data_IF_270348329979
#
_entry.id   IF_270348329979
#
_cell.length_a   1.000
_cell.length_b   1.000
_cell.length_c   1.000
_cell.angle_alpha   90.00
_cell.angle_beta   90.00
_cell.angle_gamma   90.00
#
_symmetry.space_group_name_H-M   'P 1'
#
loop_
_entity.id
_entity.type
_entity.pdbx_description
1 polymer ?
#
# COMPACT_ATOMS: atom_id res chain seq x y z
N UNK A 1 23.25 9.01 4.10
CA UNK A 1 22.74 8.04 5.06
C UNK A 1 21.69 7.35 4.65
N UNK A 2 21.56 5.86 4.41
CA UNK A 2 20.83 5.53 4.17
C UNK A 2 19.45 5.13 5.00
N UNK A 3 18.53 6.23 4.93
CA UNK A 3 17.32 6.06 6.17
C UNK A 3 16.23 4.86 5.86
N UNK A 4 16.20 3.75 6.78
CA UNK A 4 15.33 2.56 6.85
C UNK A 4 13.97 3.14 7.75
N UNK A 5 13.03 2.96 7.44
CA UNK A 5 11.63 2.84 8.07
C UNK A 5 10.53 1.68 7.58
N UNK A 6 10.86 1.26 8.77
CA UNK A 6 9.40 0.15 8.69
C UNK A 6 7.94 0.24 8.41
N UNK A 7 7.19 -0.46 7.54
CA UNK A 7 6.09 0.27 7.02
C UNK A 7 5.47 -0.62 8.45
N UNK A 8 4.46 -0.14 9.79
CA UNK A 8 3.36 -0.82 10.73
C UNK A 8 2.21 -0.91 10.05
N UNK A 9 1.12 -1.74 10.69
CA UNK A 9 0.16 -1.99 10.01
C UNK A 9 -0.73 -1.12 11.40
N UNK A 10 -1.82 -0.99 11.05
CA UNK A 10 -2.79 -0.16 12.15
C UNK A 10 -3.31 -1.53 12.65
N UNK A 11 -4.08 -0.80 13.77
CA UNK A 11 -4.95 -2.06 14.75
C UNK A 11 -5.98 -2.65 13.61
N UNK A 12 -6.98 -1.39 12.97
CA UNK A 12 -7.61 -1.81 12.13
C UNK A 12 -7.37 -2.61 10.83
N UNK A 13 -6.30 -2.61 10.27
CA UNK A 13 -5.47 -3.85 9.51
C UNK A 13 -5.30 -5.37 9.95
N UNK A 14 -4.74 -5.20 11.12
CA UNK A 14 -4.66 -6.07 11.80
C UNK A 14 -5.85 -7.12 12.09
N UNK A 15 -6.96 -6.34 12.64
CA UNK A 15 -7.87 -7.06 12.54
C UNK A 15 -8.64 -7.71 11.44
N UNK A 16 -9.36 -6.65 10.54
CA UNK A 16 -9.74 -7.03 9.31
C UNK A 16 -8.48 -7.93 8.53
N UNK A 17 -7.38 -8.39 8.73
CA UNK A 17 -6.37 -9.26 8.12
C UNK A 17 -6.86 -10.14 8.80
N UNK A 18 -6.53 -10.96 10.27
CA UNK A 18 -7.36 -11.51 10.90
C UNK A 18 -8.50 -12.24 10.32
N UNK A 19 -9.54 -11.34 10.82
CA UNK A 19 -10.73 -11.72 10.39
C UNK A 19 -10.86 -12.39 9.49
N UNK A 20 -10.61 -11.65 8.19
CA UNK A 20 -10.52 -12.39 6.56
C UNK A 20 -10.20 -13.54 6.07
N UNK A 21 -8.62 -13.42 7.08
CA UNK A 21 -7.89 -14.79 6.85
C UNK A 21 -8.54 -15.95 7.04
N UNK A 22 -9.45 -15.94 8.72
CA UNK A 22 -9.80 -16.82 9.36
C UNK A 22 -11.36 -16.99 8.26
N UNK A 23 -11.88 -16.20 8.24
CA UNK A 23 -13.46 -17.06 7.17
C UNK A 23 -12.41 -17.63 6.47
N UNK A 24 -11.37 -16.88 5.34
CA UNK A 24 -11.21 -17.87 3.98
C UNK A 24 -10.89 -19.29 4.59
N UNK A 25 -9.81 -19.31 5.29
CA UNK A 25 -9.25 -20.51 6.06
C UNK A 25 -10.67 -21.57 6.35
N UNK A 26 -11.13 -20.97 6.92
CA UNK A 26 -12.82 -21.70 7.00
C UNK A 26 -13.95 -21.74 6.06
N UNK A 27 -13.89 -21.16 4.87
CA UNK A 27 -14.78 -21.31 4.03
C UNK A 27 -14.32 -21.83 2.76
N UNK A 28 -13.38 -21.71 2.63
CA UNK A 28 -12.52 -21.66 1.32
C UNK A 28 -12.52 -23.69 1.01
N UNK A 29 -11.89 -24.44 1.91
CA UNK A 29 -12.16 -26.39 2.46
C UNK A 29 -13.69 -26.45 2.28
N UNK A 30 -14.51 -25.72 2.38
CA UNK A 30 -16.13 -26.18 2.68
C UNK A 30 -16.71 -26.19 1.41
N UNK A 31 -15.79 -24.93 0.58
CA UNK A 31 -16.84 -24.57 -0.76
C UNK A 31 -15.99 -25.62 -1.91
N UNK A 32 -14.81 -26.44 -1.57
CA UNK A 32 -14.46 -26.79 -2.53
C UNK A 32 -14.94 -28.47 -2.65
N UNK A 33 -15.63 -28.92 -1.68
CA UNK A 33 -15.97 -30.14 -1.32
C UNK A 33 -17.50 -30.74 -2.20
N UNK A 34 -17.94 -29.25 -3.13
CA UNK A 34 -19.06 -29.98 -3.97
C UNK A 34 -18.75 -28.64 -5.04
N UNK A 35 -17.97 -27.69 -5.85
CA UNK A 35 -18.21 -27.20 -6.76
C UNK A 35 -18.41 -27.53 -8.15
N UNK A 36 -19.05 -26.53 -8.33
CA UNK A 36 -19.18 -26.66 -10.37
C UNK A 36 -17.97 -25.75 -10.77
N UNK A 37 -17.89 -25.86 -12.22
CA UNK A 37 -16.57 -25.33 -13.11
C UNK A 37 -16.26 -24.14 -13.09
N UNK A 38 -17.93 -23.60 -12.72
CA UNK A 38 -18.04 -22.32 -13.62
C UNK A 38 -17.56 -21.27 -11.72
N UNK A 39 -18.01 -22.20 -11.06
CA UNK A 39 -17.80 -21.43 -9.72
C UNK A 39 -16.65 -21.70 -8.76
N UNK A 40 -15.74 -22.59 -9.75
CA UNK A 40 -14.16 -22.97 -9.46
C UNK A 40 -13.05 -21.78 -9.99
N UNK A 41 -13.67 -21.49 -11.30
CA UNK A 41 -13.12 -20.62 -11.80
C UNK A 41 -13.59 -19.26 -11.33
N UNK A 42 -14.34 -18.78 -10.64
CA UNK A 42 -14.67 -17.76 -9.91
C UNK A 42 -14.01 -17.74 -8.37
N UNK A 43 -13.94 -18.27 -7.58
CA UNK A 43 -13.29 -18.78 -6.60
C UNK A 43 -11.81 -18.81 -6.66
N UNK A 44 -11.20 -19.35 -8.03
CA UNK A 44 -9.65 -19.55 -7.72
C UNK A 44 -9.33 -17.46 -8.46
N UNK A 45 -10.46 -17.16 -9.19
CA UNK A 45 -10.05 -15.40 -9.42
C UNK A 45 -10.27 -14.86 -8.35
N UNK A 46 -11.40 -15.33 -7.06
CA UNK A 46 -10.95 -14.36 -5.58
C UNK A 46 -9.70 -14.69 -4.87
N UNK A 47 -8.94 -16.32 -4.85
CA UNK A 47 -7.97 -16.25 -4.39
C UNK A 47 -6.65 -15.47 -5.07
N UNK A 48 -6.69 -15.20 -6.09
CA UNK A 48 -5.76 -14.35 -7.19
C UNK A 48 -5.86 -13.17 -6.38
N UNK A 49 -7.19 -12.50 -6.41
CA UNK A 49 -7.06 -11.36 -5.90
C UNK A 49 -6.50 -11.43 -4.50
N UNK A 50 -6.55 -12.14 -3.82
CA UNK A 50 -6.00 -11.82 -2.40
C UNK A 50 -4.72 -12.40 -2.06
N UNK A 51 -4.36 -13.45 -3.07
CA UNK A 51 -2.97 -13.30 -3.01
C UNK A 51 -2.20 -11.69 -4.01
N UNK A 52 -2.44 -11.61 -4.84
CA UNK A 52 -2.03 -9.83 -5.50
C UNK A 52 -2.11 -9.29 -3.85
N UNK A 53 -3.03 -8.83 -2.98
CA UNK A 53 -3.41 -8.18 -1.73
C UNK A 53 -1.71 -8.16 -0.57
N UNK A 54 -1.59 -9.87 -0.48
CA UNK A 54 -0.59 -10.34 0.32
C UNK A 54 1.10 -9.66 -0.52
N UNK A 55 1.15 -9.97 -1.70
CA UNK A 55 2.34 -9.53 -2.58
C UNK A 55 2.66 -8.12 -2.98
N UNK A 56 1.64 -7.47 -2.92
CA UNK A 56 1.78 -6.29 -2.48
C UNK A 56 2.01 -5.46 -1.54
N UNK A 57 2.27 -6.23 -0.01
CA UNK A 57 1.67 -6.11 1.17
C UNK A 57 3.41 -4.70 1.15
N UNK A 58 3.07 -3.75 1.76
CA UNK A 58 4.36 -2.95 1.63
C UNK A 58 4.94 -3.35 3.34
N UNK A 59 6.72 -3.61 3.12
CA UNK A 59 7.16 -3.74 4.52
C UNK A 59 8.24 -2.86 5.31
N UNK A 60 8.76 -2.21 4.18
CA UNK A 60 9.66 -0.83 4.80
C UNK A 60 10.21 0.28 3.62
N UNK A 61 10.33 1.13 3.48
CA UNK A 61 10.82 2.52 3.34
C UNK A 61 12.21 2.15 3.33
N UNK A 62 12.98 2.90 2.15
CA UNK A 62 14.23 3.36 2.37
C UNK A 62 14.54 4.42 1.26
N UNK A 63 15.63 5.72 1.92
CA UNK A 63 16.21 6.68 1.36
C UNK A 63 17.32 6.10 0.97
N UNK A 64 17.98 6.55 -0.27
CA UNK A 64 19.22 6.05 -0.55
C UNK A 64 19.15 8.06 -1.00
N UNK A 65 20.89 7.61 -1.99
CA UNK A 65 21.47 9.05 -1.92
C UNK A 65 20.54 9.44 -3.24
N UNK A 66 19.91 9.23 -4.02
CA UNK A 66 19.49 9.52 -5.39
C UNK A 66 18.03 8.67 -5.73
N UNK A 67 17.67 7.74 -4.85
CA UNK A 67 16.39 7.15 -4.96
C UNK A 67 15.31 6.70 -3.46
N UNK A 68 14.35 7.04 -3.42
CA UNK A 68 13.05 6.54 -2.69
C UNK A 68 12.96 5.17 -3.11
N UNK A 69 12.85 4.14 -2.14
CA UNK A 69 12.56 2.68 -2.36
C UNK A 69 11.25 2.16 -1.22
N UNK A 70 10.26 1.83 -2.03
CA UNK A 70 9.39 1.34 -1.05
C UNK A 70 9.49 -0.23 -1.70
N UNK A 71 9.73 -1.00 -0.48
CA UNK A 71 10.01 -3.05 -0.51
C UNK A 71 9.03 -3.04 -0.23
N UNK A 72 8.21 -4.40 -0.94
CA UNK A 72 6.84 -4.77 -0.72
C UNK A 72 7.19 -6.70 -0.63
N UNK A 73 6.27 -7.38 -0.32
CA UNK A 73 6.59 -8.69 0.07
C UNK A 73 6.89 -9.52 -1.55
N UNK A 74 6.82 -8.73 -2.73
CA UNK A 74 6.99 -9.68 -3.39
C UNK A 74 7.45 -7.97 -4.75
N UNK A 75 8.47 -7.80 -4.96
CA UNK A 75 8.88 -6.67 -5.88
C UNK A 75 9.39 -5.28 -4.98
N UNK A 76 9.15 -4.32 -5.47
CA UNK A 76 9.69 -2.96 -4.83
C UNK A 76 9.00 -1.57 -5.79
N UNK A 77 8.65 -0.43 -5.27
CA UNK A 77 8.79 0.72 -6.05
C UNK A 77 10.02 1.55 -5.97
N UNK A 78 9.95 1.61 -6.39
CA UNK A 78 11.68 3.12 -6.75
C UNK A 78 11.38 4.00 -7.16
N UNK A 79 11.56 4.94 -6.68
CA UNK A 79 11.59 6.37 -7.80
C UNK A 79 12.42 7.31 -7.23
N UNK A 80 13.11 7.70 -8.65
CA UNK A 80 14.63 8.44 -8.31
C UNK A 80 14.32 10.02 -7.51
N UNK A 81 14.94 10.35 -7.15
CA UNK A 81 14.52 11.92 -6.63
C UNK A 81 14.28 12.64 -7.50
N UNK A 82 15.32 12.90 -8.45
CA UNK A 82 14.97 13.45 -9.82
C UNK A 82 13.42 13.72 -10.34
N UNK A 83 12.56 12.58 -10.03
CA UNK A 83 11.41 12.64 -10.49
C UNK A 83 10.63 12.97 -9.65
N UNK A 84 10.52 13.31 -8.70
CA UNK A 84 10.20 13.81 -7.45
C UNK A 84 9.74 15.29 -7.81
N UNK A 85 8.46 15.60 -8.11
CA UNK A 85 8.22 17.23 -8.24
C UNK A 85 7.37 17.44 -7.00
N UNK A 86 6.93 16.87 -5.60
CA UNK A 86 6.14 17.54 -4.43
C UNK A 86 6.41 16.11 -3.11
N UNK A 87 6.72 16.47 -2.32
CA UNK A 87 6.95 15.14 -0.90
C UNK A 87 6.00 15.97 0.14
N UNK A 88 4.90 15.75 0.70
CA UNK A 88 4.88 16.09 2.02
C UNK A 88 4.25 15.12 2.67
N UNK A 89 4.13 15.38 3.72
CA UNK A 89 2.92 14.85 4.76
C UNK A 89 1.28 14.70 4.11
N UNK A 90 0.91 13.60 4.34
CA UNK A 90 -0.80 13.42 3.85
C UNK A 90 -1.45 12.99 5.23
N UNK A 91 -2.50 13.59 5.78
CA UNK A 91 -3.27 13.34 6.36
C UNK A 91 -4.39 13.16 5.81
N UNK A 92 -4.97 12.31 5.54
CA UNK A 92 -6.47 11.69 4.90
C UNK A 92 -7.61 12.67 5.31
N UNK A 93 -7.66 14.50 5.64
CA UNK A 93 -8.30 14.78 6.45
C UNK A 93 -9.92 15.05 5.35
N UNK A 94 -10.10 14.04 4.47
CA UNK A 94 -11.30 13.78 3.48
C UNK A 94 -11.11 12.51 3.31
N UNK A 95 -12.55 11.75 3.21
CA UNK A 95 -12.75 10.09 2.87
C UNK A 95 -11.91 9.80 1.59
N UNK A 96 -11.08 8.84 1.42
CA UNK A 96 -10.62 8.34 0.31
C UNK A 96 -11.45 7.47 -0.15
N UNK A 97 -11.88 7.83 -2.07
CA UNK A 97 -12.94 6.69 -2.33
C UNK A 97 -11.81 5.82 -3.11
N UNK A 98 -11.88 3.95 -2.80
CA UNK A 98 -11.52 3.35 -3.54
C UNK A 98 -11.95 2.46 -4.27
N UNK A 99 -11.09 2.84 -5.43
CA UNK A 99 -11.38 2.64 -7.27
C UNK A 99 -10.56 1.01 -7.11
N UNK A 100 -9.77 0.30 -6.91
CA UNK A 100 -9.38 -1.02 -7.07
C UNK A 100 -8.24 -0.99 -5.67
N UNK A 101 -8.53 -2.14 -5.45
CA UNK A 101 -7.28 -2.92 -4.97
C UNK A 101 -8.12 -3.25 -3.38
N UNK A 102 -6.86 -3.37 -2.10
CA UNK A 102 -7.54 -3.54 -0.64
C UNK A 102 -7.43 -2.36 -0.14
N UNK A 103 -8.83 -2.32 0.76
CA UNK A 103 -8.89 -1.58 1.89
C UNK A 103 -8.47 -1.72 3.38
N UNK A 104 -7.53 -2.94 3.28
CA UNK A 104 -7.92 -3.51 4.95
C UNK A 104 -7.27 -4.38 5.23
N UNK A 105 -7.49 -5.85 3.72
CA UNK A 105 -6.47 -6.31 4.08
C UNK A 105 -4.83 -6.44 3.75
N UNK A 106 -3.98 -6.93 4.46
CA UNK A 106 -2.35 -6.77 4.56
C UNK A 106 -2.66 -5.17 3.99
N UNK A 107 -3.24 -4.07 4.36
CA UNK A 107 -3.29 -2.93 4.30
C UNK A 107 -3.72 -2.11 3.52
N UNK A 108 -3.94 -0.94 3.05
CA UNK A 108 -4.34 -0.10 1.89
C UNK A 108 -3.75 -0.27 0.74
N UNK A 109 -4.24 -1.08 -0.04
CA UNK A 109 -3.28 -1.39 -1.03
C UNK A 109 -3.86 -1.07 -2.63
N UNK A 110 -3.07 -0.73 -3.40
CA UNK A 110 -4.03 -0.31 -5.07
C UNK A 110 -4.38 1.18 -5.31
N UNK A 111 -5.53 1.59 -5.64
CA UNK A 111 -5.34 2.58 -6.54
C UNK A 111 -6.71 3.29 -5.69
N UNK A 112 -6.67 4.60 -5.22
CA UNK A 112 -7.70 5.83 -4.26
C UNK A 112 -7.59 6.72 -5.02
N UNK A 113 -8.93 7.73 -4.07
CA UNK A 113 -9.14 8.82 -5.10
C UNK A 113 -9.41 9.74 -4.13
N UNK A 114 -9.04 10.98 -3.62
CA UNK A 114 -9.09 12.06 -2.71
C UNK A 114 -8.50 12.95 -2.97
N UNK A 115 -9.47 13.99 -2.38
CA UNK A 115 -9.39 15.32 -2.41
C UNK A 115 -8.06 15.86 -1.69
N UNK A 116 -6.64 16.65 -1.84
CA UNK A 116 -6.94 17.26 -3.30
C UNK A 116 -5.97 16.51 -4.23
N UNK A 117 -5.42 15.59 -3.63
CA UNK A 117 -4.40 15.09 -3.89
C UNK A 117 -4.87 13.40 -5.51
N UNK A 118 -6.24 14.01 -5.82
CA UNK A 118 -6.99 13.22 -6.76
C UNK A 118 -6.87 11.15 -6.73
N UNK A 119 -6.14 10.64 -8.08
CA UNK A 119 -5.92 9.54 -7.66
C UNK A 119 -4.36 9.56 -7.60
N UNK A 120 -4.95 8.51 -6.92
CA UNK A 120 -3.00 8.25 -6.30
C UNK A 120 -3.11 6.72 -6.30
N UNK A 121 -2.35 5.59 -6.06
CA UNK A 121 -1.64 4.95 -5.57
C UNK A 121 -1.36 4.87 -4.20
N UNK A 122 -1.38 3.48 -3.16
CA UNK A 122 -1.44 3.36 -1.93
C UNK A 122 -0.62 2.22 -1.56
N UNK A 123 0.19 2.36 -0.76
CA UNK A 123 1.05 0.89 0.18
C UNK A 123 0.98 2.04 1.03
N UNK A 124 0.00 1.81 1.95
CA UNK A 124 0.16 2.04 3.17
C UNK A 124 -0.43 1.00 4.54
N UNK A 125 0.34 0.72 5.84
CA UNK A 125 -0.29 -0.01 6.58
C UNK A 125 -0.62 0.57 7.40
N UNK A 126 -0.42 2.20 8.08
CA UNK A 126 -1.43 2.98 9.10
C UNK A 126 -1.79 4.70 7.95
N UNK A 127 -3.04 4.88 8.36
CA UNK A 127 -2.97 6.10 7.81
C UNK A 127 -2.61 7.09 8.48
N UNK A 128 -2.23 7.23 9.96
CA UNK A 128 -1.86 8.19 10.74
C UNK A 128 -0.37 8.67 10.45
N UNK A 129 0.70 7.94 9.66
CA UNK A 129 2.02 8.57 9.30
C UNK A 129 1.68 8.21 8.14
N UNK A 130 1.18 8.79 7.07
CA UNK A 130 1.45 9.33 5.72
C UNK A 130 1.92 10.10 4.70
N UNK A 131 2.64 9.85 3.86
CA UNK A 131 3.12 10.99 3.04
C UNK A 131 2.98 10.39 1.60
N UNK A 132 2.83 11.63 0.82
CA UNK A 132 2.66 11.34 -0.51
C UNK A 132 3.94 12.28 -1.46
N UNK A 133 4.29 11.35 -2.71
CA UNK A 133 5.29 12.11 -3.57
C UNK A 133 5.02 11.73 -4.89
N UNK A 134 4.57 13.05 -5.32
CA UNK A 134 4.11 13.41 -6.68
C UNK A 134 5.43 13.05 -7.81
N UNK A 135 5.35 12.15 -8.97
CA UNK A 135 6.28 12.33 -9.87
C UNK A 135 6.22 13.59 -11.19
N UNK A 136 7.46 13.50 -11.41
CA UNK A 136 7.35 14.10 -13.15
C UNK A 136 6.07 14.08 -13.75
N UNK A 137 5.99 12.87 -13.98
CA UNK A 137 5.00 11.87 -15.01
C UNK A 137 3.37 11.75 -14.71
N UNK A 138 3.37 13.11 -13.64
CA UNK A 138 1.78 13.23 -12.97
C UNK A 138 1.30 12.07 -11.75
N UNK A 139 2.15 10.86 -11.82
CA UNK A 139 1.89 9.46 -11.21
C UNK A 139 1.97 9.87 -9.26
N UNK A 140 0.75 9.96 -8.57
CA UNK A 140 0.85 10.12 -7.29
C UNK A 140 0.91 9.41 -5.97
N UNK A 141 2.19 8.78 -5.32
CA UNK A 141 2.05 7.65 -4.49
C UNK A 141 1.60 7.99 -3.33
N UNK A 142 0.83 7.39 -2.29
CA UNK A 142 0.67 7.77 -0.99
C UNK A 142 1.18 5.87 -0.22
N UNK A 143 2.54 6.62 0.64
CA UNK A 143 3.11 5.79 1.62
C UNK A 143 2.75 5.90 3.01
N UNK A 144 3.17 4.87 3.86
CA UNK A 144 3.49 5.05 4.94
C UNK A 144 3.93 4.41 6.06
N UNK A 145 5.34 4.78 6.92
CA UNK A 145 6.14 4.43 7.46
C UNK A 145 6.27 5.01 9.40
N UNK A 146 6.84 4.22 9.63
CA UNK A 146 7.56 4.61 11.36
C UNK A 146 7.16 6.17 11.68
N UNK A 147 8.34 6.47 10.70
CA UNK A 147 8.43 8.10 11.40
C UNK A 147 7.99 8.75 9.82
N UNK A 148 7.12 8.67 9.54
CA UNK A 148 6.91 9.71 7.87
C UNK A 148 7.57 11.04 7.94
N UNK A 149 7.66 11.96 8.95
CA UNK A 149 8.24 13.01 8.82
C UNK A 149 9.68 13.13 8.51
N UNK A 150 10.71 12.16 9.15
CA UNK A 150 11.88 11.69 8.88
C UNK A 150 12.40 11.65 7.76
N UNK A 151 11.28 11.23 6.77
CA UNK A 151 11.31 10.19 5.38
C UNK A 151 11.30 11.40 4.59
N UNK A 152 9.64 12.62 4.77
CA UNK A 152 9.79 13.28 3.74
C UNK A 152 10.59 14.66 3.77
N UNK A 153 11.75 15.18 5.44
CA UNK A 153 12.60 16.01 5.57
C UNK A 153 13.58 15.73 4.92
N UNK A 154 14.32 13.88 5.02
CA UNK A 154 15.05 13.45 3.89
C UNK A 154 15.36 13.92 2.67
N UNK A 155 13.65 13.40 2.17
CA UNK A 155 13.90 13.36 0.67
C UNK A 155 13.93 14.66 0.35
N UNK A 156 13.70 15.55 1.12
CA UNK A 156 13.30 17.42 0.17
C UNK A 156 14.85 17.69 0.74
N UNK A 157 15.81 17.54 1.39
CA UNK A 157 17.09 17.94 1.43
C UNK A 157 17.95 16.85 0.28
N UNK A 158 17.53 15.73 -0.68
CA UNK A 158 18.21 15.59 -1.53
C UNK A 158 17.92 15.81 -2.56
N UNK A 159 16.57 16.51 -2.96
CA UNK A 159 16.01 16.52 -4.34
C UNK A 159 15.73 18.25 -4.04
N UNK A 160 15.67 19.22 -3.54
CA UNK A 160 15.59 20.50 -3.43
C UNK A 160 17.41 21.38 -2.99
#
# INVERSE_FOLDING_TARGET
MNVRQNVYWSKEVKIITIIVTAILLFAVPNLIKNIGVLSSLALTLIMVTFAVCILNAPLYVTIDKSRFILKKVLGKVVIKHDDITEVDLYASKYGSIRLFGSGGFFGYLGIFSAPPLGKYVAYIGDRKQTFFIKTQKGKTYVFSCKNAVSVVETIKKHSL
#
